data_IF_851028923979
#
_entry.id   IF_851028923979
#
_cell.length_a   1.000
_cell.length_b   1.000
_cell.length_c   1.000
_cell.angle_alpha   90.00
_cell.angle_beta   90.00
_cell.angle_gamma   90.00
#
_symmetry.space_group_name_H-M   'P 1'
#
loop_
_entity.id
_entity.type
_entity.pdbx_description
1 polymer ?
#
# COMPACT_ATOMS: atom_id res chain seq x y z
N UNK A 1 4.17 -35.91 22.76
CA UNK A 1 3.67 -35.03 22.45
C UNK A 1 4.18 -34.02 22.26
N UNK A 2 4.53 -33.49 21.30
CA UNK A 2 5.76 -32.22 21.32
C UNK A 2 6.02 -31.98 19.84
N UNK A 3 5.45 -31.29 18.91
CA UNK A 3 5.06 -30.09 17.83
C UNK A 3 4.38 -29.47 17.34
N UNK A 4 4.45 -28.07 18.25
CA UNK A 4 3.22 -27.16 18.04
C UNK A 4 4.36 -25.69 18.50
N UNK A 5 5.38 -25.64 18.51
CA UNK A 5 6.41 -24.24 18.89
C UNK A 5 6.82 -23.75 17.88
N UNK A 6 7.25 -24.42 16.50
CA UNK A 6 8.29 -24.07 15.39
C UNK A 6 6.96 -22.80 14.85
N UNK A 7 6.31 -23.01 14.40
CA UNK A 7 5.59 -21.58 13.48
C UNK A 7 4.91 -20.72 14.00
N UNK A 8 4.69 -20.95 15.58
CA UNK A 8 4.78 -19.38 17.05
C UNK A 8 5.64 -18.79 16.54
N UNK A 9 6.99 -19.55 16.84
CA UNK A 9 7.98 -18.49 16.91
C UNK A 9 8.81 -17.99 15.95
N UNK A 10 8.26 -18.35 14.96
CA UNK A 10 8.56 -17.77 13.06
C UNK A 10 8.49 -16.39 12.60
N UNK A 11 6.57 -16.88 13.37
CA UNK A 11 5.57 -15.41 13.30
C UNK A 11 6.29 -14.18 14.18
N UNK A 12 6.55 -14.75 15.20
CA UNK A 12 6.83 -13.61 16.06
C UNK A 12 8.31 -12.88 15.79
N UNK A 13 8.96 -13.90 15.17
CA UNK A 13 10.49 -13.54 14.84
C UNK A 13 10.13 -12.01 13.55
N UNK A 14 9.42 -12.81 12.37
CA UNK A 14 9.20 -12.01 11.43
C UNK A 14 8.19 -10.33 12.13
N UNK A 15 7.47 -10.53 12.85
CA UNK A 15 6.46 -9.62 13.51
C UNK A 15 8.06 -8.27 14.05
N UNK A 16 8.86 -9.07 15.06
CA UNK A 16 9.65 -8.01 15.36
C UNK A 16 10.41 -7.39 14.57
N UNK A 17 11.02 -8.42 13.59
CA UNK A 17 12.03 -7.60 12.18
C UNK A 17 11.03 -6.50 11.68
N UNK A 18 9.82 -6.63 11.40
CA UNK A 18 8.96 -6.03 11.28
C UNK A 18 9.14 -4.27 11.89
N UNK A 19 8.69 -4.66 12.58
CA UNK A 19 8.16 -3.52 13.70
C UNK A 19 9.39 -2.79 13.86
N UNK A 20 10.63 -3.27 13.95
CA UNK A 20 12.00 -3.00 13.81
C UNK A 20 12.32 -1.79 13.30
N UNK A 21 12.07 -2.49 12.37
CA UNK A 21 12.18 -1.88 10.84
C UNK A 21 11.49 -0.60 10.53
N UNK A 22 10.11 -0.55 11.13
CA UNK A 22 9.57 0.52 10.92
C UNK A 22 9.67 1.50 11.62
N UNK A 23 9.86 0.70 13.78
CA UNK A 23 10.69 1.79 14.70
C UNK A 23 11.96 2.56 13.70
N UNK A 24 12.68 1.94 12.99
CA UNK A 24 13.79 2.75 12.24
C UNK A 24 13.48 3.94 11.83
N UNK A 25 12.49 4.01 11.02
CA UNK A 25 11.84 4.97 10.01
C UNK A 25 11.10 6.31 10.86
N UNK A 26 10.78 5.86 12.47
CA UNK A 26 10.25 6.52 12.71
C UNK A 26 8.51 6.68 12.54
N UNK A 27 8.16 5.11 11.91
CA UNK A 27 6.62 5.36 10.84
C UNK A 27 5.85 4.24 11.91
N UNK A 28 6.59 3.24 13.20
CA UNK A 28 5.55 2.63 13.82
C UNK A 28 4.20 2.99 14.01
N UNK A 29 4.49 4.22 15.23
CA UNK A 29 3.55 4.40 15.97
C UNK A 29 2.73 4.95 14.49
N UNK A 30 2.85 5.52 13.44
CA UNK A 30 1.61 5.61 12.91
C UNK A 30 1.09 4.69 12.14
N UNK A 31 1.96 3.51 11.60
CA UNK A 31 1.31 2.06 11.44
C UNK A 31 0.47 1.49 12.40
N UNK A 32 0.83 1.39 13.43
CA UNK A 32 -0.29 1.04 14.58
C UNK A 32 -1.60 2.08 14.20
N UNK A 33 -1.44 2.93 14.77
CA UNK A 33 -2.48 4.25 14.54
C UNK A 33 -3.50 3.40 13.13
N UNK A 34 -2.44 3.46 12.26
CA UNK A 34 -3.93 3.05 10.70
C UNK A 34 -4.00 1.88 10.63
N UNK A 35 -3.66 1.20 10.96
CA UNK A 35 -3.78 -0.48 11.25
C UNK A 35 -5.01 -0.69 12.33
N UNK A 36 -5.20 -0.29 13.35
CA UNK A 36 -6.19 -0.36 14.28
C UNK A 36 -6.85 0.37 13.65
N UNK A 37 -7.41 1.56 13.01
CA UNK A 37 -8.19 2.35 12.08
C UNK A 37 -9.20 1.33 10.78
N UNK A 38 -8.05 0.59 10.63
CA UNK A 38 -8.38 -0.24 8.76
C UNK A 38 -9.09 -1.71 9.17
N UNK A 39 -8.27 -2.10 10.38
CA UNK A 39 -8.55 -3.48 10.98
C UNK A 39 -9.88 -3.90 11.49
N UNK A 40 -10.39 -4.76 10.93
CA UNK A 40 -11.74 -5.68 11.36
C UNK A 40 -11.53 -6.09 12.97
N UNK A 41 -12.04 -5.55 13.77
CA UNK A 41 -12.40 -5.88 15.16
C UNK A 41 -12.48 -7.40 15.45
N UNK A 42 -13.12 -8.22 14.67
CA UNK A 42 -13.70 -9.38 15.04
C UNK A 42 -12.24 -10.52 14.72
N UNK A 43 -11.12 -9.79 13.20
CA UNK A 43 -10.40 -10.74 12.45
C UNK A 43 -8.85 -10.27 12.40
N UNK A 44 -8.41 -8.69 13.28
CA UNK A 44 -7.60 -8.07 13.91
C UNK A 44 -6.80 -8.17 12.50
N UNK A 45 -7.24 -8.03 11.42
CA UNK A 45 -7.00 -7.92 10.07
C UNK A 45 -7.71 -6.48 9.32
N UNK A 46 -6.80 -6.33 8.00
CA UNK A 46 -7.19 -5.43 7.81
C UNK A 46 -7.89 -5.96 5.80
N UNK A 47 -9.35 -5.80 6.17
CA UNK A 47 -10.40 -6.24 4.78
C UNK A 47 -9.10 -5.29 3.56
N UNK A 48 -8.68 -6.61 2.68
CA UNK A 48 -8.93 -5.58 1.16
C UNK A 48 -9.51 -4.40 0.89
N UNK A 49 -10.68 -4.18 0.97
CA UNK A 49 -11.47 -3.46 0.31
C UNK A 49 -11.36 -2.31 0.82
N UNK A 50 -11.19 -2.20 2.36
CA UNK A 50 -10.63 -1.23 3.60
C UNK A 50 -9.35 -0.39 3.22
N UNK A 51 -8.71 -1.35 2.48
CA UNK A 51 -6.93 -0.73 1.94
C UNK A 51 -7.63 -0.33 0.65
N UNK A 52 -8.00 -0.80 -0.28
CA UNK A 52 -7.97 -0.22 -1.68
C UNK A 52 -8.59 1.16 -1.30
N UNK A 53 -10.01 1.92 -0.53
CA UNK A 53 -9.90 2.89 -0.34
C UNK A 53 -9.54 3.54 0.18
N UNK A 54 -8.04 3.28 1.21
CA UNK A 54 -7.48 4.36 1.09
C UNK A 54 -6.25 4.93 0.24
N UNK A 55 -6.44 3.96 -0.72
CA UNK A 55 -5.51 4.54 -2.48
C UNK A 55 -6.38 4.98 -3.00
N UNK A 56 -8.11 4.79 -2.83
CA UNK A 56 -8.70 5.59 -4.51
C UNK A 56 -8.53 6.95 -4.16
N UNK A 57 -7.83 7.49 -5.37
CA UNK A 57 -7.71 8.87 -5.34
C UNK A 57 -9.32 9.14 -5.66
N UNK A 58 -9.94 9.79 -5.01
CA UNK A 58 -11.46 10.47 -5.12
C UNK A 58 -11.01 11.90 -5.94
N UNK A 59 -11.40 11.81 -6.81
CA UNK A 59 -11.61 12.97 -7.80
C UNK A 59 -12.82 13.96 -7.52
N UNK A 60 -13.09 14.68 -6.66
CA UNK A 60 -14.12 15.83 -6.42
C UNK A 60 -13.79 17.07 -7.03
N UNK A 61 -14.03 17.08 -8.63
CA UNK A 61 -13.62 18.75 -8.82
C UNK A 61 -12.20 19.18 -9.05
N UNK A 62 -11.94 18.07 -10.56
CA UNK A 62 -10.41 18.35 -10.73
C UNK A 62 -10.19 20.10 -10.78
N UNK A 63 -8.88 20.78 -10.76
CA UNK A 63 -8.35 21.30 -11.18
C UNK A 63 -7.69 21.26 -12.07
N UNK A 64 -7.94 21.05 -13.22
CA UNK A 64 -6.74 21.12 -14.24
C UNK A 64 -6.53 21.63 -14.89
N UNK A 65 -4.76 22.17 -15.38
CA UNK A 65 -5.04 23.40 -15.95
C UNK A 65 -5.07 22.76 -17.53
N UNK A 66 -5.08 21.70 -18.19
CA UNK A 66 -5.24 21.25 -19.61
C UNK A 66 -6.52 21.77 -19.65
N UNK A 67 -6.57 21.74 -21.00
CA UNK A 67 -8.47 22.41 -21.59
C UNK A 67 -8.91 20.83 -21.54
N UNK A 68 -8.67 19.93 -21.46
CA UNK A 68 -9.35 18.81 -21.50
C UNK A 68 -8.65 17.42 -20.57
N UNK A 69 -9.21 16.92 -19.39
CA UNK A 69 -8.95 15.80 -19.29
C UNK A 69 -9.34 14.07 -19.86
N UNK A 70 -8.16 13.60 -20.47
CA UNK A 70 -8.54 12.46 -20.91
C UNK A 70 -9.53 11.24 -20.05
N UNK A 71 -10.70 11.18 -20.57
CA UNK A 71 -11.86 10.24 -20.12
C UNK A 71 -10.72 8.92 -19.43
N UNK A 72 -9.74 8.60 -20.14
CA UNK A 72 -8.75 7.68 -19.39
C UNK A 72 -8.43 7.83 -18.51
N UNK A 73 -7.92 9.02 -17.91
CA UNK A 73 -7.35 9.86 -16.86
C UNK A 73 -8.17 9.43 -15.27
N UNK A 74 -9.57 9.43 -15.11
CA UNK A 74 -10.39 8.56 -13.83
C UNK A 74 -10.36 7.59 -14.22
N UNK A 75 -10.30 6.39 -15.14
CA UNK A 75 -10.14 5.17 -15.13
C UNK A 75 -8.93 4.66 -14.60
N UNK A 76 -7.76 5.39 -14.96
CA UNK A 76 -6.29 5.11 -14.43
C UNK A 76 -6.50 5.35 -12.88
N UNK A 77 -6.75 6.20 -12.25
CA UNK A 77 -7.05 7.19 -11.32
C UNK A 77 -7.90 5.57 -10.19
N UNK A 78 -8.58 4.87 -11.04
CA UNK A 78 -9.52 3.50 -10.62
C UNK A 78 -8.63 2.56 -10.19
N UNK A 79 -7.46 2.36 -10.89
CA UNK A 79 -6.94 1.45 -11.26
C UNK A 79 -5.69 1.15 -10.62
N UNK A 80 -5.85 2.89 -10.04
CA UNK A 80 -4.63 2.58 -9.21
C UNK A 80 -4.21 2.35 -7.76
N UNK A 81 -5.18 1.95 -7.41
CA UNK A 81 -5.38 1.40 -5.70
C UNK A 81 -5.16 0.09 -6.00
N UNK A 82 -5.61 -0.51 -6.74
CA UNK A 82 -5.40 -2.10 -6.84
C UNK A 82 -3.67 -2.16 -7.40
N UNK A 83 -3.05 -1.65 -8.23
CA UNK A 83 -1.86 -1.78 -8.81
C UNK A 83 -1.06 -1.19 -7.58
N UNK A 84 -1.02 -0.67 -6.72
CA UNK A 84 -0.63 -0.53 -5.32
C UNK A 84 -0.93 -2.23 -4.31
N UNK A 85 -2.23 -2.52 -4.25
CA UNK A 85 -2.36 -3.24 -3.33
C UNK A 85 -1.76 -4.55 -3.76
N UNK A 86 -1.90 -5.42 -5.47
CA UNK A 86 -1.35 -6.56 -5.45
C UNK A 86 -0.19 -6.86 -5.31
N UNK A 87 1.14 -6.23 -5.43
CA UNK A 87 2.61 -6.24 -5.25
C UNK A 87 2.63 -5.90 -4.27
N UNK A 88 2.28 -5.19 -2.91
CA UNK A 88 2.81 -4.83 -1.71
C UNK A 88 2.11 -5.48 -0.93
N UNK A 89 0.60 -5.35 -0.68
CA UNK A 89 -0.01 -6.00 0.28
C UNK A 89 -0.88 -7.44 0.27
N UNK A 90 -0.99 -7.81 -0.72
CA UNK A 90 -1.89 -9.29 -0.38
C UNK A 90 -1.49 -9.97 -0.30
N UNK A 91 -1.92 -10.90 0.31
CA UNK A 91 -2.42 -12.19 1.23
C UNK A 91 -2.66 -13.04 0.44
N UNK A 92 -2.76 -14.07 0.42
CA UNK A 92 -3.98 -15.43 -0.03
C UNK A 92 -5.16 -15.67 0.51
N UNK A 93 -5.09 -14.82 1.59
CA UNK A 93 -6.59 -14.82 2.10
C UNK A 93 -7.57 -13.73 1.86
N UNK A 94 -6.98 -12.69 0.90
CA UNK A 94 -7.81 -11.53 1.12
C UNK A 94 -7.98 -10.64 2.32
N UNK A 95 -7.25 -10.50 3.17
CA UNK A 95 -7.00 -9.85 4.51
C UNK A 95 -5.36 -10.04 4.71
N UNK A 96 -5.32 -8.66 4.91
CA UNK A 96 -3.77 -8.13 5.21
C UNK A 96 -3.63 -8.33 6.70
N UNK A 97 -2.68 -9.11 7.16
CA UNK A 97 -2.20 -8.98 9.05
C UNK A 97 -1.03 -7.90 9.09
N UNK A 98 -1.03 -7.89 10.24
CA UNK A 98 -0.26 -6.45 10.80
C UNK A 98 1.46 -6.86 10.56
N UNK A 99 1.58 -8.18 10.19
CA UNK A 99 2.85 -8.08 9.54
C UNK A 99 3.17 -8.06 8.41
N UNK A 100 2.15 -8.52 7.34
CA UNK A 100 1.81 -8.07 5.84
C UNK A 100 2.06 -6.63 5.76
N UNK A 101 0.88 -5.83 6.20
CA UNK A 101 0.88 -4.37 6.45
C UNK A 101 2.19 -3.73 6.00
N UNK A 102 2.86 -3.65 7.65
CA UNK A 102 3.88 -3.26 7.84
C UNK A 102 4.91 -3.55 6.52
N UNK A 103 5.44 -4.89 6.10
CA UNK A 103 6.08 -5.32 5.55
C UNK A 103 5.53 -4.87 3.77
N UNK A 104 4.21 -4.37 3.42
CA UNK A 104 3.94 -3.77 2.60
C UNK A 104 4.41 -2.40 2.16
N UNK A 105 3.99 -1.64 3.63
CA UNK A 105 4.51 -0.28 3.73
C UNK A 105 6.11 -0.25 3.18
N UNK A 106 6.72 -0.92 3.58
CA UNK A 106 8.28 -0.97 3.52
C UNK A 106 8.76 -0.79 2.06
N UNK A 107 7.65 -2.32 1.30
CA UNK A 107 8.35 -2.84 0.12
C UNK A 107 7.78 -1.39 -0.57
N UNK A 108 6.52 -0.24 -0.39
CA UNK A 108 5.71 0.51 -1.41
C UNK A 108 7.25 1.60 -1.36
N UNK A 109 7.45 1.90 0.16
CA UNK A 109 8.25 2.89 0.55
C UNK A 109 9.80 2.24 -0.15
N UNK A 110 10.20 1.76 -0.41
CA UNK A 110 11.48 1.22 -1.06
C UNK A 110 11.63 1.19 -2.39
N UNK A 111 10.64 1.17 -3.85
CA UNK A 111 10.34 1.28 -4.60
C UNK A 111 10.05 2.65 -4.71
N UNK A 112 10.84 3.49 -5.85
CA UNK A 112 10.79 4.73 -6.17
C UNK A 112 9.59 5.50 -5.55
N UNK A 113 9.50 6.84 -4.75
CA UNK A 113 8.80 7.37 -4.41
C UNK A 113 7.49 7.84 -5.88
N UNK A 114 6.70 7.43 -5.62
CA UNK A 114 5.41 7.86 -7.01
C UNK A 114 5.15 9.04 -7.97
N UNK A 115 6.30 9.95 -7.14
CA UNK A 115 6.50 11.35 -7.86
C UNK A 115 7.43 11.46 -8.69
N UNK A 116 8.80 10.38 -8.59
CA UNK A 116 9.69 10.06 -9.63
C UNK A 116 9.33 9.35 -10.59
N UNK A 117 8.26 7.96 -10.34
CA UNK A 117 7.60 7.38 -11.62
C UNK A 117 6.65 8.31 -12.48
N UNK A 118 5.71 9.36 -11.80
CA UNK A 118 4.63 10.30 -12.33
C UNK A 118 5.76 10.97 -13.41
N UNK A 119 6.68 11.42 -12.53
CA UNK A 119 7.21 12.61 -13.21
C UNK A 119 7.94 11.91 -14.40
N UNK A 120 8.81 10.39 -14.30
CA UNK A 120 9.04 9.56 -15.49
C UNK A 120 8.06 9.71 -16.58
N UNK A 121 7.08 9.26 -16.38
CA UNK A 121 5.84 8.99 -17.30
C UNK A 121 5.79 10.57 -18.12
N UNK A 122 5.30 11.28 -17.27
CA UNK A 122 5.03 13.55 -18.07
C UNK A 122 6.02 13.56 -18.42
N UNK A 123 7.81 12.99 -18.71
CA UNK A 123 9.07 13.51 -18.43
C UNK A 123 9.04 12.93 -20.06
N UNK A 124 8.71 11.34 -20.61
CA UNK A 124 8.13 10.89 -21.59
C UNK A 124 7.33 11.31 -22.61
N UNK A 125 6.47 12.16 -21.87
CA UNK A 125 5.62 12.90 -23.10
C UNK A 125 6.40 13.67 -23.85
N UNK A 126 6.99 14.52 -23.09
CA UNK A 126 7.76 15.39 -24.24
C UNK A 126 9.26 15.29 -24.88
N UNK A 127 9.12 13.84 -25.31
CA UNK A 127 10.27 13.10 -26.35
C UNK A 127 9.90 12.49 -27.45
N UNK A 128 8.21 12.43 -27.63
CA UNK A 128 7.67 11.71 -28.90
C UNK A 128 6.87 12.81 -29.82
N UNK A 129 7.05 14.18 -29.79
CA UNK A 129 6.96 15.05 -30.72
C UNK A 129 8.67 15.78 -31.81
N UNK A 130 8.60 14.44 -32.29
CA UNK A 130 10.09 15.12 -33.55
C UNK A 130 9.35 15.56 -34.74
#
# INVERSE_FOLDING_TARGET
MGASTSTEQKVSIKQREAETLAASTGALSMLQKSFSNLADPDSNAIPLNSLQQCFCLTYKNPVCEALTVPDSFPMLLDHLGSSILDPFFVSEKGKVSWVEFVWGYKKCCARMSASVSLNIVSSREKRGLG
#
